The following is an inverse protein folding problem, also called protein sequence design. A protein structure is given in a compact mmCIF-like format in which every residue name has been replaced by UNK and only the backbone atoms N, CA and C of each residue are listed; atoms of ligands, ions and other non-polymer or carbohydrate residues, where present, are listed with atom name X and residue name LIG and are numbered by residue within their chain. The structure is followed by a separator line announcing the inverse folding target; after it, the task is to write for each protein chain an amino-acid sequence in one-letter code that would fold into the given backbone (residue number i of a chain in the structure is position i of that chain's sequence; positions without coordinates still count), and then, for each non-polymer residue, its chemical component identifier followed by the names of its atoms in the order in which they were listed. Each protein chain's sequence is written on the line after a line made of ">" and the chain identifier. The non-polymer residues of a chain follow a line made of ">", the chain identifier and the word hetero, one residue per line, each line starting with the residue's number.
data_IF_591743015591
#
_entry.id   IF_591743015591
#
_cell.length_a   1.000
_cell.length_b   1.000
_cell.length_c   1.000
_cell.angle_alpha   90.00
_cell.angle_beta   90.00
_cell.angle_gamma   90.00
#
_symmetry.space_group_name_H-M   'P 1'
#
loop_
_entity.id
_entity.type
_entity.pdbx_description
1 polymer ?
#
# COMPACT_ATOMS: atom_id res chain seq x y z
N UNK A 1 -12.49 -24.12 62.84
CA UNK A 1 -11.49 -24.09 61.90
C UNK A 1 -12.04 -25.04 61.20
N UNK A 2 -12.43 -25.05 59.60
CA UNK A 2 -13.42 -25.61 58.58
C UNK A 2 -11.84 -25.99 57.56
N UNK A 3 -11.77 -27.23 57.88
CA UNK A 3 -10.41 -27.93 57.12
C UNK A 3 -11.47 -28.64 56.17
N UNK A 4 -11.10 -27.59 54.69
CA UNK A 4 -11.80 -27.88 53.40
C UNK A 4 -11.27 -29.13 52.80
N UNK A 5 -12.18 -30.38 53.18
CA UNK A 5 -11.80 -31.71 52.42
C UNK A 5 -11.26 -31.00 51.08
N UNK A 6 -10.29 -31.62 50.44
CA UNK A 6 -9.89 -31.27 49.01
C UNK A 6 -9.75 -32.79 48.40
N UNK A 7 -11.10 -33.08 47.59
CA UNK A 7 -11.33 -34.27 46.84
C UNK A 7 -10.66 -34.71 46.13
N UNK A 8 -9.89 -35.88 45.81
CA UNK A 8 -9.09 -36.17 44.56
C UNK A 8 -9.75 -35.86 43.15
N UNK A 9 -10.88 -35.85 42.82
CA UNK A 9 -11.44 -34.66 41.93
C UNK A 9 -10.81 -33.69 41.29
N UNK A 10 -10.98 -33.07 42.52
CA UNK A 10 -10.46 -31.61 42.41
C UNK A 10 -9.03 -31.12 42.30
N UNK A 11 -8.16 -32.25 42.52
CA UNK A 11 -6.84 -32.37 42.48
C UNK A 11 -6.11 -32.69 40.65
N UNK A 12 -7.39 -33.55 40.26
CA UNK A 12 -7.14 -33.87 39.04
C UNK A 12 -7.37 -33.31 38.05
N UNK A 13 -9.11 -32.33 38.06
CA UNK A 13 -9.09 -31.46 37.40
C UNK A 13 -8.16 -29.87 36.83
N UNK A 14 -7.89 -29.76 38.69
CA UNK A 14 -6.84 -28.56 38.82
C UNK A 14 -5.35 -28.89 38.04
N UNK A 15 -5.05 -30.09 38.17
CA UNK A 15 -3.71 -30.65 37.19
C UNK A 15 -3.82 -30.85 35.87
N UNK A 16 -5.21 -30.85 35.36
CA UNK A 16 -5.86 -31.24 33.80
C UNK A 16 -5.95 -29.56 33.38
N UNK A 17 -6.42 -28.48 34.46
CA UNK A 17 -5.98 -26.88 34.32
C UNK A 17 -4.75 -26.60 33.83
N UNK A 18 -4.07 -26.82 34.89
CA UNK A 18 -2.65 -26.54 34.50
C UNK A 18 -2.13 -26.93 33.48
N UNK A 19 -1.84 -27.87 32.96
CA UNK A 19 -1.56 -28.41 31.73
C UNK A 19 -2.17 -27.99 30.63
N UNK A 20 -3.69 -27.82 30.75
CA UNK A 20 -4.40 -27.31 29.22
C UNK A 20 -3.90 -25.52 28.96
N UNK A 21 -3.67 -24.66 30.14
CA UNK A 21 -3.09 -23.83 30.10
C UNK A 21 -1.54 -23.47 29.16
N UNK A 22 -0.61 -24.26 30.39
CA UNK A 22 0.65 -24.63 30.08
C UNK A 22 0.57 -24.86 28.27
N UNK A 23 -0.20 -25.91 27.67
CA UNK A 23 -0.35 -26.20 26.16
C UNK A 23 -1.02 -24.79 25.46
N UNK A 24 -1.28 -24.02 26.08
CA UNK A 24 -2.34 -22.64 25.34
C UNK A 24 -0.88 -21.76 25.51
N UNK A 25 -0.33 -21.30 26.39
CA UNK A 25 0.94 -20.83 26.64
C UNK A 25 2.28 -21.11 25.72
N UNK A 26 2.41 -22.63 25.41
CA UNK A 26 3.10 -22.89 24.69
C UNK A 26 2.69 -23.05 23.14
N UNK A 27 1.37 -23.30 22.83
CA UNK A 27 1.08 -22.71 21.41
C UNK A 27 0.77 -21.07 21.16
N UNK A 28 0.44 -19.97 21.63
CA UNK A 28 0.71 -18.94 21.66
C UNK A 28 2.17 -18.36 21.38
N UNK A 29 3.26 -18.93 22.20
CA UNK A 29 4.87 -18.69 21.78
C UNK A 29 4.92 -19.34 20.83
N UNK A 30 4.72 -20.55 20.04
CA UNK A 30 5.08 -21.24 19.14
C UNK A 30 4.51 -20.12 18.21
N UNK A 31 3.33 -19.93 18.16
CA UNK A 31 2.54 -19.14 16.96
C UNK A 31 3.35 -17.68 16.70
N UNK A 32 3.69 -17.30 18.25
CA UNK A 32 4.24 -15.80 17.95
C UNK A 32 5.82 -16.02 17.47
N UNK A 33 6.47 -16.76 17.89
CA UNK A 33 7.80 -17.01 17.33
C UNK A 33 7.82 -17.44 15.92
N UNK A 34 6.57 -18.14 14.80
CA UNK A 34 6.60 -18.65 14.02
C UNK A 34 6.32 -16.88 13.16
N UNK A 35 5.78 -15.99 13.81
CA UNK A 35 5.36 -15.14 12.77
C UNK A 35 5.74 -13.94 13.12
N UNK A 36 6.87 -14.24 14.31
CA UNK A 36 7.89 -13.08 14.15
C UNK A 36 9.14 -13.34 13.41
N UNK A 37 8.98 -14.89 12.79
CA UNK A 37 10.10 -14.67 11.42
C UNK A 37 9.79 -14.03 10.33
N UNK A 38 9.47 -12.68 10.28
CA UNK A 38 8.92 -12.12 9.69
C UNK A 38 10.23 -11.96 8.20
N UNK A 39 9.96 -12.61 7.48
CA UNK A 39 10.71 -12.39 6.26
C UNK A 39 10.93 -10.90 5.77
N UNK A 40 11.71 -10.24 5.63
CA UNK A 40 11.91 -8.97 5.28
C UNK A 40 11.38 -8.58 4.07
N UNK A 41 9.78 -8.21 3.73
CA UNK A 41 8.46 -8.21 2.48
C UNK A 41 9.57 -6.98 1.69
N UNK A 42 9.71 -7.85 0.16
CA UNK A 42 10.55 -6.91 -0.65
C UNK A 42 9.51 -5.75 -1.26
N UNK A 43 10.20 -4.81 -1.82
CA UNK A 43 9.27 -4.00 -2.34
C UNK A 43 8.92 -4.64 -3.78
N UNK A 44 7.78 -4.38 -4.28
CA UNK A 44 7.40 -4.79 -6.08
C UNK A 44 8.05 -4.40 -6.66
N UNK A 45 8.77 -3.16 -6.76
CA UNK A 45 9.56 -2.59 -7.72
C UNK A 45 10.96 -2.92 -7.72
N UNK A 46 11.75 -2.99 -6.97
CA UNK A 46 13.48 -3.36 -6.72
C UNK A 46 13.64 -4.30 -5.88
N UNK A 47 12.97 -5.26 -5.10
CA UNK A 47 13.46 -5.96 -4.65
C UNK A 47 13.76 -5.65 -2.92
N UNK A 48 13.78 -4.53 -3.07
CA UNK A 48 14.35 -3.86 -1.43
C UNK A 48 13.89 -3.86 -0.06
N UNK A 49 13.89 -3.76 0.50
CA UNK A 49 13.60 -4.31 2.23
C UNK A 49 12.27 -3.05 2.56
N UNK A 50 11.27 -3.52 2.56
CA UNK A 50 10.58 -2.22 3.48
C UNK A 50 10.35 -2.02 4.73
N UNK A 51 10.50 -0.55 4.64
CA UNK A 51 10.08 -0.03 6.23
C UNK A 51 8.77 0.57 6.77
N UNK A 52 8.71 -0.02 8.34
CA UNK A 52 7.17 0.87 8.49
C UNK A 52 7.29 2.20 8.32
N UNK A 53 5.61 2.94 7.77
CA UNK A 53 5.75 3.53 8.05
C UNK A 53 5.81 4.81 9.27
N UNK A 54 5.63 4.26 10.64
CA UNK A 54 5.90 4.72 11.50
C UNK A 54 7.51 4.92 11.77
N UNK A 55 7.93 4.69 11.01
CA UNK A 55 9.25 4.97 11.20
C UNK A 55 9.82 6.65 10.51
N UNK A 56 8.63 7.19 10.13
CA UNK A 56 9.17 8.64 8.97
C UNK A 56 9.09 9.71 10.22
N UNK A 57 9.64 10.46 10.16
CA UNK A 57 9.66 11.58 11.63
C UNK A 57 8.83 12.14 11.11
N UNK A 58 8.14 12.96 11.70
CA UNK A 58 7.12 13.47 12.37
C UNK A 58 6.41 14.37 11.22
N UNK A 59 7.63 15.35 10.76
CA UNK A 59 7.38 16.65 10.00
C UNK A 59 7.39 15.72 8.92
N UNK A 60 8.17 14.72 8.44
CA UNK A 60 7.56 14.53 6.71
C UNK A 60 6.37 13.70 6.97
N UNK A 61 6.13 13.24 7.31
CA UNK A 61 4.44 12.35 8.07
C UNK A 61 3.49 13.84 7.60
N UNK A 62 4.02 14.90 8.54
CA UNK A 62 2.97 16.12 8.06
C UNK A 62 2.59 16.27 6.72
N UNK A 63 4.02 16.18 6.29
CA UNK A 63 3.82 17.03 4.99
C UNK A 63 3.29 16.13 4.19
N UNK A 64 2.95 14.46 4.02
CA UNK A 64 3.02 13.64 3.10
C UNK A 64 1.28 13.55 4.03
N UNK A 65 0.18 13.76 4.76
CA UNK A 65 -0.83 14.02 4.97
C UNK A 65 -1.59 15.12 4.84
N UNK A 66 -0.59 16.59 4.70
CA UNK A 66 -1.30 18.26 4.05
C UNK A 66 -1.06 17.69 2.38
N UNK A 67 -0.38 17.08 2.03
CA UNK A 67 -0.16 16.90 0.62
C UNK A 67 -1.34 16.34 0.00
N UNK A 68 -1.44 15.02 0.86
CA UNK A 68 -3.08 14.40 0.35
C UNK A 68 -4.85 14.88 0.75
N UNK A 69 -4.33 15.81 1.92
CA UNK A 69 -5.19 16.58 2.59
C UNK A 69 -5.93 17.70 1.15
N UNK A 70 -5.00 18.22 0.90
CA UNK A 70 -5.29 19.51 -0.71
C UNK A 70 -5.88 18.86 -1.57
N UNK A 71 -5.73 17.91 -2.02
CA UNK A 71 -6.29 17.35 -2.72
C UNK A 71 -8.05 16.66 -2.56
N UNK A 72 -8.16 16.70 -1.76
CA UNK A 72 -9.69 16.52 -1.12
C UNK A 72 -10.76 15.41 -1.91
N UNK A 73 -10.03 14.63 -3.05
CA UNK A 73 -10.60 13.36 -3.59
C UNK A 73 -10.85 12.12 -2.39
N UNK A 74 -12.00 11.76 -2.56
CA UNK A 74 -12.72 10.17 -1.89
C UNK A 74 -11.46 9.24 -2.17
N UNK A 75 -10.96 9.37 -3.43
CA UNK A 75 -9.64 8.44 -3.72
C UNK A 75 -8.43 8.78 -3.53
N UNK A 76 -8.03 10.05 -2.83
CA UNK A 76 -6.86 10.45 -2.79
C UNK A 76 -6.88 10.28 -1.47
N UNK A 77 -7.74 10.06 -0.31
CA UNK A 77 -8.13 9.96 1.23
C UNK A 77 -6.69 9.94 2.00
N UNK A 78 -6.63 10.43 3.06
CA UNK A 78 -5.42 10.61 4.12
C UNK A 78 -4.94 9.30 4.83
N UNK A 79 -4.20 8.57 4.98
CA UNK A 79 -4.50 6.99 5.74
C UNK A 79 -3.35 7.01 6.54
N UNK A 80 -3.29 6.14 7.52
CA UNK A 80 -2.70 6.03 8.88
C UNK A 80 -1.19 5.28 8.04
N UNK A 81 -0.33 6.44 8.52
CA UNK A 81 1.37 5.91 7.90
C UNK A 81 1.84 4.74 8.83
N UNK A 82 1.35 4.86 10.46
CA UNK A 82 1.71 3.24 10.87
C UNK A 82 1.19 1.96 10.52
N UNK A 83 -0.01 2.37 9.46
CA UNK A 83 -0.46 0.75 8.33
C UNK A 83 0.38 0.68 7.05
N UNK A 84 1.33 1.77 6.65
CA UNK A 84 1.79 1.84 5.47
C UNK A 84 2.99 1.33 5.68
N UNK A 85 4.05 1.05 4.58
CA UNK A 85 5.24 0.67 3.73
C UNK A 85 5.71 1.35 3.83
N UNK A 86 6.63 1.69 3.21
CA UNK A 86 8.05 2.50 2.70
C UNK A 86 9.15 1.39 2.31
N UNK A 87 9.61 1.99 1.12
CA UNK A 87 10.62 1.62 -0.11
C UNK A 87 11.56 2.69 0.09
N UNK A 88 12.87 2.69 1.14
CA UNK A 88 13.79 3.62 1.34
C UNK A 88 14.44 4.00 0.02
N UNK A 89 14.34 3.09 -1.00
CA UNK A 89 15.18 3.28 -2.20
C UNK A 89 14.40 4.40 -2.93
N UNK A 90 13.22 4.03 -2.95
CA UNK A 90 11.91 4.68 -4.17
C UNK A 90 11.36 5.74 -3.57
N UNK A 91 11.46 6.09 -2.06
CA UNK A 91 10.53 6.60 -1.64
C UNK A 91 9.22 6.96 -1.72
N UNK A 92 8.57 5.29 -1.98
CA UNK A 92 6.99 5.06 -2.62
C UNK A 92 6.70 4.10 -1.30
N UNK A 93 5.68 5.25 -0.65
CA UNK A 93 4.58 4.72 0.33
C UNK A 93 3.43 3.55 -0.01
N UNK A 94 3.33 2.32 0.46
CA UNK A 94 2.50 1.74 0.36
C UNK A 94 1.21 2.17 1.56
N UNK A 95 -0.10 2.49 1.47
CA UNK A 95 -0.80 2.60 2.33
C UNK A 95 -1.30 1.14 2.47
N UNK A 96 -2.09 1.01 3.64
CA UNK A 96 -2.63 -0.56 4.04
C UNK A 96 -1.83 -1.57 4.12
N UNK A 97 -0.42 -1.53 4.10
CA UNK A 97 0.62 -2.73 4.00
C UNK A 97 0.76 -3.83 5.28
N UNK A 98 0.88 -2.67 5.99
CA UNK A 98 1.26 -3.81 7.61
C UNK A 98 -0.12 -4.55 7.95
N UNK A 99 -0.29 -5.64 8.46
CA UNK A 99 -1.14 -6.28 9.21
C UNK A 99 -0.76 -5.98 10.53
N UNK A 100 -2.34 -6.69 11.27
CA UNK A 100 -2.32 -6.62 12.74
C UNK A 100 -1.28 -7.31 13.64
N UNK A 101 -0.43 -8.13 13.20
CA UNK A 101 0.74 -8.75 13.51
C UNK A 101 1.81 -7.38 13.36
N UNK A 102 1.60 -6.41 12.45
CA UNK A 102 2.87 -5.54 12.49
C UNK A 102 3.88 -6.33 11.06
N UNK A 103 3.36 -7.15 10.40
CA UNK A 103 3.99 -8.02 9.13
C UNK A 103 3.87 -6.94 8.04
N UNK A 104 4.66 -6.18 7.28
CA UNK A 104 5.06 -5.78 6.27
C UNK A 104 4.27 -6.81 5.32
N UNK A 105 2.78 -6.73 4.15
CA UNK A 105 2.57 -7.88 3.20
C UNK A 105 2.18 -6.16 1.81
N UNK A 106 3.42 -6.47 1.09
CA UNK A 106 2.82 -5.90 -0.67
C UNK A 106 3.55 -6.85 -1.61
N UNK A 107 2.42 -6.98 -2.40
CA UNK A 107 2.62 -7.48 -3.97
C UNK A 107 2.24 -6.47 -4.94
N UNK A 108 2.33 -6.83 -6.70
CA UNK A 108 1.61 -6.08 -7.29
C UNK A 108 0.34 -6.18 -7.52
N UNK A 109 -0.77 -6.45 -6.61
CA UNK A 109 -2.12 -6.38 -6.34
C UNK A 109 -2.50 -4.87 -5.72
N UNK A 110 -1.45 -4.35 -5.13
CA UNK A 110 -1.61 -2.88 -4.71
C UNK A 110 -2.36 -2.39 -5.48
N UNK A 111 -2.07 -1.84 -6.81
CA UNK A 111 -2.71 -1.39 -7.82
C UNK A 111 -4.08 -1.62 -8.09
N UNK A 112 -4.57 -2.92 -8.15
CA UNK A 112 -5.75 -3.14 -8.24
C UNK A 112 -6.44 -2.93 -7.05
N UNK A 113 -6.01 -3.07 -5.67
CA UNK A 113 -6.38 -2.68 -4.46
C UNK A 113 -6.45 -1.01 -3.93
N UNK A 114 -5.82 -0.01 -4.78
CA UNK A 114 -5.85 1.50 -4.93
C UNK A 114 -6.83 2.00 -5.48
N UNK A 115 -7.02 1.11 -6.88
CA UNK A 115 -8.23 1.34 -7.51
C UNK A 115 -8.66 0.28 -8.82
N UNK A 116 -10.20 -0.24 -9.30
CA UNK A 116 -9.87 -1.51 -9.74
C UNK A 116 -10.07 -1.21 -11.04
N UNK A 117 -9.23 -1.66 -12.13
CA UNK A 117 -9.28 -1.20 -13.30
C UNK A 117 -7.65 -1.84 -13.82
N UNK A 118 -8.13 -2.05 -15.29
CA UNK A 118 -7.03 -2.85 -16.07
C UNK A 118 -5.87 -1.53 -16.54
N UNK A 119 -5.05 -1.50 -15.62
CA UNK A 119 -3.68 -0.55 -16.09
C UNK A 119 -2.35 -0.81 -16.81
N UNK A 120 -2.34 -0.52 -17.31
CA UNK A 120 -0.93 -0.51 -18.33
C UNK A 120 -0.20 0.57 -17.99
N UNK A 121 1.04 0.62 -18.43
CA UNK A 121 2.48 1.34 -18.63
C UNK A 121 2.01 2.40 -19.38
N UNK A 122 1.97 3.64 -18.79
CA UNK A 122 2.11 4.78 -19.87
C UNK A 122 3.09 4.99 -21.20
N UNK A 123 4.54 4.37 -20.68
CA UNK A 123 4.99 4.35 -21.92
C UNK A 123 5.28 3.52 -22.99
N UNK A 124 3.95 2.02 -22.64
CA UNK A 124 3.48 1.45 -23.94
C UNK A 124 2.74 1.80 -24.63
N UNK A 125 1.85 3.03 -24.80
CA UNK A 125 0.77 3.40 -25.05
C UNK A 125 1.21 4.16 -26.67
N UNK A 126 0.72 3.96 -27.89
CA UNK A 126 0.65 4.88 -28.73
C UNK A 126 0.67 6.36 -28.52
N UNK A 127 1.45 7.17 -29.56
CA UNK A 127 1.17 9.40 -29.25
C UNK A 127 -0.25 9.35 -29.33
N UNK A 128 -1.00 8.73 -29.87
CA UNK A 128 -2.53 8.87 -30.44
C UNK A 128 -3.21 8.54 -29.19
N UNK A 129 -2.75 8.27 -28.65
CA UNK A 129 -3.61 7.44 -27.44
C UNK A 129 -3.04 8.07 -25.67
N UNK A 130 -1.50 8.61 -25.95
CA UNK A 130 -1.17 9.37 -24.93
C UNK A 130 -1.87 11.08 -25.06
N UNK A 131 -1.79 11.39 -26.32
CA UNK A 131 -2.35 12.31 -26.74
C UNK A 131 -4.29 12.86 -26.57
N UNK A 132 -4.93 11.54 -26.38
CA UNK A 132 -6.28 11.41 -25.85
C UNK A 132 -6.52 11.37 -24.70
N UNK A 133 -5.36 10.69 -24.20
CA UNK A 133 -5.43 10.85 -22.46
C UNK A 133 -5.36 12.02 -22.43
N UNK A 134 -4.19 12.99 -22.40
CA UNK A 134 -4.06 14.38 -22.14
C UNK A 134 -5.33 14.95 -22.32
N UNK A 135 -5.64 15.16 -23.24
CA UNK A 135 -6.85 15.48 -23.36
C UNK A 135 -8.36 15.65 -22.64
N UNK A 136 -8.34 14.41 -21.90
CA UNK A 136 -9.12 13.69 -20.76
C UNK A 136 -8.86 14.50 -19.38
N UNK A 137 -7.59 14.71 -19.24
CA UNK A 137 -7.80 15.44 -17.78
C UNK A 137 -7.01 17.10 -17.67
N UNK A 138 -7.55 17.86 -16.80
CA UNK A 138 -7.16 18.85 -16.77
C UNK A 138 -5.56 19.40 -16.77
N UNK A 139 -4.62 18.36 -16.27
CA UNK A 139 -3.51 18.68 -16.08
C UNK A 139 -2.71 17.38 -15.75
N UNK A 140 -1.71 16.91 -16.37
CA UNK A 140 -0.78 15.84 -16.11
C UNK A 140 0.36 16.46 -15.15
N UNK A 141 0.13 17.34 -14.51
CA UNK A 141 1.55 17.76 -13.79
C UNK A 141 1.74 16.88 -12.87
N UNK A 142 2.90 16.56 -12.08
CA UNK A 142 3.61 15.83 -11.34
C UNK A 142 3.69 14.42 -11.45
N UNK A 143 3.12 14.00 -12.54
CA UNK A 143 3.38 12.79 -13.11
C UNK A 143 4.43 12.50 -13.70
N UNK A 144 5.32 11.14 -13.85
CA UNK A 144 6.31 11.05 -14.75
C UNK A 144 5.67 10.36 -15.92
N UNK A 145 5.83 11.22 -17.43
CA UNK A 145 5.24 11.11 -18.65
C UNK A 145 6.09 11.01 -19.79
N UNK A 146 7.34 11.47 -19.64
CA UNK A 146 8.86 11.57 -20.12
C UNK A 146 9.40 10.34 -20.19
N UNK A 147 9.97 9.95 -19.26
CA UNK A 147 10.42 8.46 -18.86
C UNK A 147 9.53 7.46 -18.30
N UNK A 148 9.40 6.68 -19.46
CA UNK A 148 8.14 5.32 -18.99
C UNK A 148 8.66 4.49 -19.90
N UNK A 149 7.97 3.28 -18.88
CA UNK A 149 8.49 2.01 -19.79
C UNK A 149 7.67 1.51 -20.69
N UNK A 150 8.03 0.88 -22.11
CA UNK A 150 7.25 0.45 -23.03
C UNK A 150 6.66 -1.19 -23.24
N UNK A 151 6.98 -1.17 -21.69
CA UNK A 151 6.24 -2.94 -20.90
C UNK A 151 5.19 -2.53 -20.91
N UNK A 152 3.94 -2.99 -21.28
CA UNK A 152 2.47 -2.65 -20.66
C UNK A 152 2.02 -3.20 -19.37
N UNK A 153 2.52 -4.40 -19.15
CA UNK A 153 2.28 -4.90 -17.85
C UNK A 153 3.44 -4.15 -16.42
N UNK A 154 2.80 -3.54 -15.65
CA UNK A 154 2.98 -2.75 -14.42
C UNK A 154 4.32 -3.59 -13.78
N UNK A 155 4.22 -5.21 -13.77
CA UNK A 155 4.82 -6.08 -12.93
C UNK A 155 5.71 -6.16 -13.77
N UNK A 156 6.15 -6.01 -15.11
CA UNK A 156 7.02 -6.73 -15.73
C UNK A 156 8.51 -4.79 -16.22
N UNK A 157 7.74 -3.85 -15.25
CA UNK A 157 8.40 -2.99 -15.50
C UNK A 157 10.29 -3.29 -15.55
N UNK A 158 11.05 -2.05 -15.95
CA UNK A 158 12.46 -2.56 -16.07
C UNK A 158 12.98 -1.96 -14.86
N UNK A 159 13.87 -2.03 -13.94
CA UNK A 159 14.53 -1.76 -12.95
C UNK A 159 14.94 0.02 -13.16
N UNK A 160 15.43 0.72 -14.16
CA UNK A 160 15.89 1.60 -14.63
C UNK A 160 14.47 2.97 -14.29
N UNK A 161 13.34 2.25 -14.94
CA UNK A 161 11.70 3.10 -14.76
C UNK A 161 11.40 3.10 -13.02
N UNK A 162 11.89 1.93 -12.81
CA UNK A 162 11.60 1.44 -11.31
C UNK A 162 12.27 2.12 -9.97
N UNK A 163 13.60 3.30 -10.74
CA UNK A 163 14.28 4.18 -9.95
C UNK A 163 13.85 5.23 -9.66
N UNK A 164 12.98 5.75 -10.51
CA UNK A 164 12.72 7.18 -11.38
C UNK A 164 11.52 7.77 -9.66
N UNK A 165 11.72 8.49 -9.79
CA UNK A 165 11.09 9.56 -9.20
C UNK A 165 10.94 10.97 -10.15
N UNK A 166 9.47 11.60 -10.31
CA UNK A 166 8.18 10.75 -9.30
C UNK A 166 8.22 9.19 -10.39
N UNK A 167 7.67 8.21 -9.61
CA UNK A 167 7.86 6.57 -10.11
C UNK A 167 6.67 6.68 -11.19
N UNK A 168 6.50 5.51 -12.02
CA UNK A 168 5.63 5.29 -13.30
C UNK A 168 4.53 5.44 -13.00
N UNK A 169 3.71 5.79 -14.20
CA UNK A 169 2.37 6.49 -14.13
C UNK A 169 1.87 5.17 -14.94
N UNK A 170 0.88 4.99 -14.75
CA UNK A 170 -0.19 3.55 -15.20
C UNK A 170 -1.88 4.49 -15.66
N UNK A 171 -2.47 4.10 -16.80
CA UNK A 171 -3.70 4.28 -17.40
C UNK A 171 -4.32 3.29 -17.27
N UNK A 172 -5.72 3.10 -17.20
CA UNK A 172 -6.59 2.61 -17.47
C UNK A 172 -6.93 2.53 -19.00
N UNK A 173 -6.83 2.24 -19.92
CA UNK A 173 -7.61 2.81 -21.26
C UNK A 173 -9.11 2.68 -21.54
N UNK A 174 -10.04 2.13 -20.51
CA UNK A 174 -11.32 2.59 -20.72
C UNK A 174 -12.02 3.24 -20.41
N UNK A 175 -11.13 3.61 -19.23
CA UNK A 175 -12.02 4.70 -17.98
C UNK A 175 -11.00 6.16 -18.46
N UNK A 176 -10.43 6.11 -18.74
CA UNK A 176 -8.85 7.31 -18.77
C UNK A 176 -8.65 7.36 -17.52
N UNK A 177 -8.68 6.53 -16.66
CA UNK A 177 -8.12 7.33 -15.34
C UNK A 177 -6.58 6.33 -15.08
N UNK A 178 -6.15 7.92 -14.65
CA UNK A 178 -4.37 7.62 -14.03
C UNK A 178 -4.54 6.97 -12.77
N UNK A 179 -3.07 6.44 -12.93
CA UNK A 179 -2.78 5.75 -11.55
C UNK A 179 -1.19 5.92 -11.58
N UNK A 180 -0.90 7.11 -10.62
CA UNK A 180 0.44 7.51 -10.68
C UNK A 180 1.38 8.00 -9.56
N UNK A 181 2.88 7.74 -9.53
CA UNK A 181 3.41 8.10 -8.14
C UNK A 181 3.52 9.71 -8.24
N UNK A 182 3.52 10.56 -7.58
CA UNK A 182 3.41 11.95 -7.40
C UNK A 182 4.40 11.98 -6.15
N UNK A 183 5.84 12.91 -6.12
CA UNK A 183 6.16 13.64 -5.14
C UNK A 183 5.47 14.02 -4.07
N UNK A 184 5.83 13.85 -2.60
CA UNK A 184 5.50 14.86 -1.55
C UNK A 184 6.30 16.24 -1.21
N UNK A 185 5.80 17.31 -1.79
CA UNK A 185 7.04 18.56 -1.86
C UNK A 185 7.54 18.78 -0.49
N UNK A 186 8.47 19.11 -1.13
CA UNK A 186 9.76 19.21 -0.15
C UNK A 186 10.29 17.66 0.75
N UNK A 187 10.27 16.43 0.27
CA UNK A 187 10.37 15.27 0.62
C UNK A 187 10.89 14.22 -0.30
N UNK A 188 11.18 13.35 -0.22
CA UNK A 188 12.08 12.26 -0.78
C UNK A 188 10.52 11.35 -1.30
N UNK A 189 9.38 11.38 -0.64
CA UNK A 189 8.56 10.49 -0.94
C UNK A 189 7.91 10.57 -1.59
N UNK A 190 6.92 9.59 -2.33
CA UNK A 190 6.36 9.21 -2.91
C UNK A 190 4.79 9.13 -2.59
N UNK A 191 3.39 9.35 -3.09
CA UNK A 191 2.24 8.59 -2.55
C UNK A 191 1.73 8.20 -4.22
N UNK A 192 0.95 7.19 -4.34
CA UNK A 192 -0.08 6.29 -5.33
C UNK A 192 -0.98 7.19 -5.22
N UNK A 193 -1.48 8.28 -6.30
CA UNK A 193 -2.78 9.21 -6.51
C UNK A 193 -3.35 8.41 -7.82
N UNK A 194 -4.65 8.47 -7.87
CA UNK A 194 -5.74 8.30 -8.58
C UNK A 194 -6.02 9.73 -9.18
N UNK A 195 -6.22 9.99 -10.50
CA UNK A 195 -6.84 11.02 -10.86
C UNK A 195 -7.82 10.88 -12.27
N UNK A 196 -8.96 11.16 -12.03
CA UNK A 196 -10.17 10.85 -13.10
C UNK A 196 -10.47 11.73 -14.19
N UNK A 197 -10.82 11.61 -15.47
CA UNK A 197 -10.85 12.30 -16.56
C UNK A 197 -11.87 13.28 -15.69
N UNK A 198 -11.88 14.72 -16.41
CA UNK A 198 -12.81 15.55 -16.31
C UNK A 198 -13.82 15.10 -16.69
N UNK A 199 -15.53 15.71 -16.05
CA UNK A 199 -16.56 14.95 -15.80
C UNK A 199 -17.05 15.01 -17.24
N UNK A 200 -16.62 15.76 -18.79
CA UNK A 200 -17.26 15.40 -19.88
C UNK A 200 -16.65 14.01 -20.63
N UNK A 201 -15.90 13.43 -20.08
CA UNK A 201 -15.53 12.28 -20.38
C UNK A 201 -15.66 10.95 -19.50
N UNK A 202 -16.23 11.18 -17.96
CA UNK A 202 -16.70 10.17 -17.32
C UNK A 202 -18.26 9.53 -18.01
N UNK A 203 -18.30 8.31 -18.22
CA UNK A 203 -19.46 7.46 -19.11
C UNK A 203 -20.41 7.64 -17.90
N UNK A 204 -21.41 8.42 -17.71
CA UNK A 204 -22.79 8.05 -17.24
C UNK A 204 -22.61 8.25 -15.67
N UNK A 205 -21.75 8.20 -15.27
CA UNK A 205 -21.93 8.19 -13.66
C UNK A 205 -22.57 9.23 -13.43
N UNK A 206 -23.80 9.00 -12.75
CA UNK A 206 -24.88 10.11 -12.30
C UNK A 206 -24.11 10.81 -11.00
N UNK A 207 -23.85 11.85 -10.93
CA UNK A 207 -23.03 12.26 -9.94
C UNK A 207 -24.03 12.30 -8.76
N UNK A 208 -23.92 11.05 -7.88
CA UNK A 208 -23.87 10.57 -6.46
C UNK A 208 -22.94 9.97 -6.03
N UNK A 209 -22.83 11.28 -4.94
CA UNK A 209 -21.31 10.67 -3.78
C UNK A 209 -20.60 11.89 -4.24
#
# INVERSE_FOLDING_TARGET
>A
MLIVAVTYQEIVYFGALLVLVLIGLIAVSIFNWWVSRNPTCPSPYTGSPLRRGSDIHWITAEKVLRFLYDRHEYHNRMFDLRKAAICRETGRIFPDAVNWYGTIKVDWSFISKRYPGDFVSWGSLAEVQQLHIVDMHESMEGFQTEFSSSTPSPRNIEKDYAYMSPGPLYVDLKTGILMGWKKVPETELEVLIVQKPIEKYLPGIDSKY
#
